data_IF_035275680572
#
_entry.id   IF_035275680572
#
_cell.length_a   1.000
_cell.length_b   1.000
_cell.length_c   1.000
_cell.angle_alpha   90.00
_cell.angle_beta   90.00
_cell.angle_gamma   90.00
#
_symmetry.space_group_name_H-M   'P 1'
#
loop_
_entity.id
_entity.type
_entity.pdbx_description
1 polymer ?
#
# COMPACT_ATOMS: atom_id res chain seq x y z
N UNK A 1 72.50 32.94 21.08
CA UNK A 1 73.14 31.55 20.78
C UNK A 1 72.33 30.24 20.46
N UNK A 2 72.84 30.03 19.29
CA UNK A 2 73.61 29.20 18.11
C UNK A 2 72.89 28.77 17.47
N UNK A 3 72.79 29.32 16.36
CA UNK A 3 73.77 28.39 15.14
C UNK A 3 73.58 26.81 14.99
N UNK A 4 72.97 26.41 13.78
CA UNK A 4 73.28 26.98 12.05
C UNK A 4 72.93 25.41 11.29
N UNK A 5 72.25 26.18 10.59
CA UNK A 5 72.98 25.43 8.40
C UNK A 5 72.96 24.43 8.60
N UNK A 6 72.20 23.98 7.24
CA UNK A 6 72.90 23.19 6.06
C UNK A 6 72.92 21.57 5.80
N UNK A 7 72.90 20.74 4.80
CA UNK A 7 73.06 20.74 3.63
C UNK A 7 72.44 19.99 2.81
N UNK A 8 71.35 20.48 1.96
CA UNK A 8 72.15 20.31 0.40
C UNK A 8 72.35 19.22 -0.64
N UNK A 9 71.87 18.94 -1.92
CA UNK A 9 72.15 18.13 -3.28
C UNK A 9 71.40 17.42 -3.24
N UNK A 10 70.40 17.73 -4.66
CA UNK A 10 70.23 17.10 -5.63
C UNK A 10 70.62 16.27 -6.69
N UNK A 11 69.88 15.46 -6.65
CA UNK A 11 70.43 14.98 -8.77
C UNK A 11 69.33 15.32 -9.61
N UNK A 12 69.84 16.44 -10.43
CA UNK A 12 68.98 16.83 -11.51
C UNK A 12 68.96 15.39 -12.85
N UNK A 13 68.28 16.24 -14.01
CA UNK A 13 68.63 15.98 -15.39
C UNK A 13 67.03 14.79 -16.02
N UNK A 14 66.90 15.18 -17.06
CA UNK A 14 66.10 16.04 -17.63
C UNK A 14 65.14 15.93 -18.69
N UNK A 15 64.62 17.17 -19.28
CA UNK A 15 64.04 17.10 -20.27
C UNK A 15 62.58 16.37 -20.05
N UNK A 16 61.21 16.78 -20.23
CA UNK A 16 61.04 17.51 -21.92
C UNK A 16 59.70 18.31 -21.27
N UNK A 17 59.91 19.72 -21.58
CA UNK A 17 58.78 20.66 -22.00
C UNK A 17 57.60 19.87 -23.13
N UNK A 18 56.31 19.89 -22.62
CA UNK A 18 55.65 19.85 -23.11
C UNK A 18 54.83 20.96 -22.66
N UNK A 19 55.14 22.51 -23.21
CA UNK A 19 54.27 23.38 -23.22
C UNK A 19 52.49 23.35 -23.77
N UNK A 20 51.44 22.58 -22.65
CA UNK A 20 50.14 22.96 -23.15
C UNK A 20 49.67 24.54 -23.10
N UNK A 21 50.01 24.57 -24.27
CA UNK A 21 49.35 25.69 -24.74
C UNK A 21 47.93 26.34 -24.55
N UNK A 22 47.61 27.13 -23.44
CA UNK A 22 46.33 27.58 -23.35
C UNK A 22 45.22 28.03 -24.35
N UNK A 23 45.17 26.99 -25.13
CA UNK A 23 44.14 27.72 -26.12
C UNK A 23 43.05 27.57 -25.14
N UNK A 24 42.26 28.83 -25.51
CA UNK A 24 40.84 28.87 -24.78
C UNK A 24 40.38 29.53 -26.44
N UNK A 25 40.40 28.19 -26.82
CA UNK A 25 38.80 28.29 -27.35
C UNK A 25 37.52 27.77 -26.89
N UNK A 26 37.23 28.96 -25.83
CA UNK A 26 36.01 28.82 -24.74
C UNK A 26 34.78 28.87 -26.07
N UNK A 27 34.69 27.56 -27.00
CA UNK A 27 33.36 27.39 -27.66
C UNK A 27 32.49 27.32 -26.49
N UNK A 28 31.37 28.33 -26.49
CA UNK A 28 30.10 28.42 -25.75
C UNK A 28 29.76 26.57 -26.08
N UNK A 29 29.89 25.97 -25.27
CA UNK A 29 29.47 24.59 -25.54
C UNK A 29 27.73 24.99 -25.06
N UNK A 30 27.13 25.66 -26.15
CA UNK A 30 25.60 25.74 -26.27
C UNK A 30 25.02 24.48 -25.34
N UNK A 31 24.60 24.86 -24.16
CA UNK A 31 23.59 23.84 -23.37
C UNK A 31 22.86 23.08 -24.32
N UNK A 32 22.88 22.19 -25.06
CA UNK A 32 22.14 22.05 -25.60
C UNK A 32 20.82 21.14 -25.00
N UNK A 33 19.70 21.26 -24.87
CA UNK A 33 18.80 21.32 -24.18
C UNK A 33 18.78 19.98 -24.01
N UNK A 34 18.52 18.97 -23.02
CA UNK A 34 18.60 17.21 -23.21
C UNK A 34 17.35 16.79 -23.67
N UNK A 35 17.16 16.62 -24.44
CA UNK A 35 16.01 15.63 -24.71
C UNK A 35 15.60 14.19 -23.66
N UNK A 36 15.01 14.84 -22.62
CA UNK A 36 14.24 13.78 -21.37
C UNK A 36 13.16 13.97 -21.89
N UNK A 37 12.35 12.46 -21.44
CA UNK A 37 11.08 12.15 -21.36
C UNK A 37 10.56 12.63 -20.18
N UNK A 38 9.83 13.24 -19.56
CA UNK A 38 9.22 13.71 -18.45
C UNK A 38 8.22 13.11 -18.01
N UNK A 39 7.51 12.11 -18.93
CA UNK A 39 6.06 12.32 -18.82
C UNK A 39 5.88 10.74 -17.55
N UNK A 40 6.81 10.11 -16.76
CA UNK A 40 6.44 9.50 -15.79
C UNK A 40 7.46 10.16 -14.25
N UNK A 41 7.91 11.34 -14.64
CA UNK A 41 8.62 11.70 -13.64
C UNK A 41 8.07 12.01 -12.53
N UNK A 42 6.59 12.44 -12.26
CA UNK A 42 5.72 12.54 -11.46
C UNK A 42 5.19 11.52 -10.81
N UNK A 43 5.27 10.36 -10.14
CA UNK A 43 4.94 9.03 -9.37
C UNK A 43 3.49 9.61 -8.45
N UNK A 44 2.76 8.98 -9.32
CA UNK A 44 1.27 9.15 -8.66
C UNK A 44 1.09 8.00 -7.18
N UNK A 45 1.17 8.66 -6.11
CA UNK A 45 1.24 7.82 -4.78
C UNK A 45 1.03 8.94 -3.38
N UNK A 46 0.40 8.21 -2.74
CA UNK A 46 -0.19 9.33 -1.29
C UNK A 46 0.91 9.02 -0.34
N UNK A 47 1.45 10.06 0.00
CA UNK A 47 2.16 10.99 0.85
C UNK A 47 2.15 10.60 2.55
N UNK A 48 0.68 11.04 2.46
CA UNK A 48 0.37 11.43 3.54
C UNK A 48 -1.58 11.29 3.38
N UNK A 49 -2.02 11.12 4.39
CA UNK A 49 -3.42 10.58 4.50
C UNK A 49 -4.33 11.77 4.24
N UNK A 50 -5.16 11.91 3.17
CA UNK A 50 -6.27 12.86 2.55
C UNK A 50 -7.12 13.02 3.92
N UNK A 51 -7.39 12.79 4.98
CA UNK A 51 -8.77 12.89 5.96
C UNK A 51 -8.09 13.67 6.73
N UNK A 52 -8.73 14.46 7.42
CA UNK A 52 -8.27 15.41 8.66
C UNK A 52 -8.54 15.05 10.13
N UNK A 53 -8.52 14.05 10.45
CA UNK A 53 -9.03 12.95 11.62
C UNK A 53 -7.68 13.30 12.08
N UNK A 54 -7.70 13.96 13.70
CA UNK A 54 -6.92 14.15 13.72
C UNK A 54 -5.65 12.77 14.71
N UNK A 55 -6.71 11.67 15.25
CA UNK A 55 -6.36 10.28 15.36
C UNK A 55 -5.58 9.60 14.23
N UNK A 56 -5.89 9.46 13.26
CA UNK A 56 -5.64 8.84 12.09
C UNK A 56 -4.32 9.49 11.80
N UNK A 57 -3.70 10.65 12.11
CA UNK A 57 -2.89 11.83 11.24
C UNK A 57 -1.94 10.98 12.54
N UNK A 58 -1.78 10.92 14.29
CA UNK A 58 -1.24 10.34 14.88
C UNK A 58 -0.83 9.17 14.45
N UNK A 59 -1.59 8.26 14.56
CA UNK A 59 -1.03 6.57 14.11
C UNK A 59 -0.16 6.64 12.73
N UNK A 60 -0.14 7.57 11.80
CA UNK A 60 0.19 7.69 10.47
C UNK A 60 1.78 8.73 11.15
N UNK A 61 2.10 9.04 12.07
CA UNK A 61 3.30 9.75 12.54
C UNK A 61 4.41 8.88 13.43
N UNK A 62 3.62 7.87 13.62
CA UNK A 62 3.81 6.85 14.75
C UNK A 62 4.17 5.84 14.07
N UNK A 63 3.94 5.36 12.77
CA UNK A 63 4.22 4.63 11.56
C UNK A 63 4.94 4.87 11.15
N UNK A 64 5.01 6.34 10.67
CA UNK A 64 6.26 6.57 10.17
C UNK A 64 7.75 7.08 10.50
N UNK A 65 7.56 7.13 11.72
CA UNK A 65 8.54 6.92 13.05
C UNK A 65 9.36 5.47 13.10
N UNK A 66 8.07 4.99 13.12
CA UNK A 66 8.90 2.87 13.23
C UNK A 66 9.62 2.76 11.69
N UNK A 67 8.97 3.06 10.34
CA UNK A 67 9.27 2.45 9.22
C UNK A 67 11.02 2.97 9.14
N UNK A 68 10.68 4.39 9.33
CA UNK A 68 12.78 5.27 9.60
C UNK A 68 13.44 4.05 10.38
N UNK A 69 13.08 3.78 11.51
CA UNK A 69 14.12 3.47 12.66
C UNK A 69 14.57 2.00 12.82
N UNK A 70 13.65 1.43 12.16
CA UNK A 70 13.22 0.02 12.28
C UNK A 70 13.78 -0.91 10.94
N UNK A 71 13.17 -0.09 9.69
CA UNK A 71 13.61 -0.68 8.67
C UNK A 71 12.49 -2.17 8.34
N UNK A 72 12.13 -2.28 9.01
CA UNK A 72 10.61 -3.21 8.57
C UNK A 72 9.74 -3.20 7.60
N UNK A 73 9.60 -4.37 6.94
CA UNK A 73 8.82 -4.25 5.76
C UNK A 73 7.44 -4.16 5.89
N UNK A 74 6.65 -4.93 7.29
CA UNK A 74 5.48 -4.62 7.93
C UNK A 74 5.27 -3.46 8.47
N UNK A 75 5.82 -2.36 8.98
CA UNK A 75 5.63 -0.92 8.76
C UNK A 75 5.29 0.04 8.34
N UNK A 76 6.50 -0.43 6.86
CA UNK A 76 6.03 0.45 5.69
C UNK A 76 4.80 0.31 5.30
N UNK A 77 4.73 -1.22 5.02
CA UNK A 77 3.10 -1.43 4.70
C UNK A 77 2.12 -1.25 5.20
N UNK A 78 1.93 -1.10 6.49
CA UNK A 78 1.10 -0.11 7.40
C UNK A 78 1.38 0.88 7.25
N UNK A 79 2.21 1.86 7.07
CA UNK A 79 2.13 3.12 6.99
C UNK A 79 1.41 3.38 5.78
N UNK A 80 1.68 2.86 4.38
CA UNK A 80 1.11 3.07 2.98
C UNK A 80 -0.52 2.58 3.31
N UNK A 81 -1.08 1.74 4.04
CA UNK A 81 -2.43 1.29 4.18
C UNK A 81 -3.11 2.72 5.01
N UNK A 82 -2.46 2.86 6.01
CA UNK A 82 -3.00 4.38 6.27
C UNK A 82 -3.57 5.11 5.99
N UNK A 83 -2.51 5.80 4.87
CA UNK A 83 -2.88 6.58 4.17
C UNK A 83 -4.02 6.60 2.86
N UNK A 84 -4.09 4.82 2.94
CA UNK A 84 -5.14 4.51 1.57
C UNK A 84 -6.79 5.35 1.90
N UNK A 85 -7.40 5.73 1.15
CA UNK A 85 -8.67 6.00 0.72
C UNK A 85 -9.83 4.92 1.14
N UNK A 86 -11.24 5.21 1.65
CA UNK A 86 -11.54 4.16 2.33
C UNK A 86 -12.13 2.48 1.58
N UNK A 87 -11.94 3.54 0.04
CA UNK A 87 -12.19 2.46 -0.56
C UNK A 87 -11.15 1.44 -0.65
N UNK A 88 -9.82 1.13 -0.58
CA UNK A 88 -9.41 0.72 -0.64
C UNK A 88 -8.45 -0.26 0.58
N UNK A 89 -9.25 0.59 1.79
CA UNK A 89 -9.66 -0.47 2.83
C UNK A 89 -11.41 -0.60 3.22
N UNK A 90 -11.50 -2.16 2.68
CA UNK A 90 -12.44 -2.39 2.79
C UNK A 90 -12.77 -3.54 3.80
N UNK A 91 -14.02 -3.51 4.47
CA UNK A 91 -14.80 -3.81 5.79
C UNK A 91 -13.47 -5.48 5.49
N UNK A 92 -13.51 -6.21 6.65
CA UNK A 92 -13.77 -7.50 6.95
C UNK A 92 -14.58 -8.08 7.96
N UNK A 93 -14.95 -9.17 7.34
CA UNK A 93 -16.09 -10.15 8.22
C UNK A 93 -15.06 -10.73 9.06
N UNK A 94 -15.76 -11.31 10.38
CA UNK A 94 -15.53 -12.26 11.00
C UNK A 94 -15.11 -13.38 10.62
N UNK A 95 -15.91 -14.19 10.12
CA UNK A 95 -15.95 -15.40 8.73
C UNK A 95 -14.72 -15.26 8.14
N UNK A 96 -14.41 -13.76 7.67
CA UNK A 96 -13.05 -14.42 6.55
C UNK A 96 -12.38 -14.51 7.63
N UNK A 97 -11.83 -13.71 8.85
CA UNK A 97 -11.00 -13.20 9.43
C UNK A 97 -10.53 -14.64 10.00
N UNK A 98 -11.56 -15.64 10.61
CA UNK A 98 -11.33 -17.26 10.91
C UNK A 98 -11.00 -17.87 9.89
N UNK A 99 -11.33 -18.00 8.95
CA UNK A 99 -10.78 -18.64 7.39
C UNK A 99 -9.26 -18.46 7.19
N UNK A 100 -8.52 -17.25 7.50
CA UNK A 100 -7.62 -17.06 7.50
C UNK A 100 -6.32 -17.09 8.43
N UNK A 101 -7.45 -17.32 9.63
CA UNK A 101 -6.54 -17.59 11.13
C UNK A 101 -6.06 -19.37 11.00
N UNK A 102 -7.41 -19.75 10.42
CA UNK A 102 -7.45 -21.54 10.62
C UNK A 102 -6.98 -21.83 9.55
N UNK A 103 -6.11 -21.22 8.21
CA UNK A 103 -5.21 -21.53 7.70
C UNK A 103 -3.47 -21.83 7.79
N UNK A 104 -3.34 -22.86 8.85
CA UNK A 104 -1.92 -23.25 9.10
C UNK A 104 -1.71 -22.66 10.28
N UNK A 105 -0.51 -22.67 11.25
CA UNK A 105 -0.17 -22.01 12.54
C UNK A 105 -0.63 -20.63 13.00
N UNK A 106 -1.42 -20.06 12.14
CA UNK A 106 -1.77 -18.58 12.48
C UNK A 106 -2.57 -18.13 13.80
N UNK A 107 -3.08 -19.22 14.28
CA UNK A 107 -3.72 -18.93 15.24
C UNK A 107 -3.72 -18.37 16.43
N UNK A 108 -2.41 -18.58 16.83
CA UNK A 108 -1.22 -17.61 17.86
C UNK A 108 -1.18 -16.56 17.57
N UNK A 109 -1.03 -16.06 16.38
CA UNK A 109 -0.78 -14.79 15.91
C UNK A 109 -1.47 -13.81 15.80
N UNK A 110 -1.12 -12.38 16.11
CA UNK A 110 -2.06 -11.55 16.15
C UNK A 110 -2.69 -11.13 14.85
N UNK A 111 -3.95 -10.99 14.44
CA UNK A 111 -5.08 -10.87 13.45
C UNK A 111 -5.01 -9.31 13.01
N UNK A 112 -4.11 -8.93 12.00
CA UNK A 112 -3.60 -7.37 11.81
C UNK A 112 -4.72 -6.82 10.94
N UNK A 113 -5.83 -5.99 11.01
CA UNK A 113 -6.38 -5.76 9.52
C UNK A 113 -6.38 -4.04 9.69
N UNK A 114 -5.79 -3.16 8.83
CA UNK A 114 -5.73 -1.55 8.25
C UNK A 114 -7.32 -1.06 7.89
N UNK A 115 -8.67 -1.53 8.91
CA UNK A 115 -9.54 -1.34 8.09
C UNK A 115 -10.78 -1.67 9.47
N UNK A 116 -12.03 -1.73 9.09
CA UNK A 116 -12.92 -2.11 10.20
C UNK A 116 -13.34 -3.64 10.22
N UNK A 117 -13.40 -3.98 11.18
CA UNK A 117 -14.07 -5.37 11.21
C UNK A 117 -15.83 -5.45 11.54
N UNK A 118 -16.28 -6.22 10.46
CA UNK A 118 -17.68 -6.13 11.11
C UNK A 118 -18.07 -7.51 11.15
N UNK A 119 -19.23 -7.74 12.10
CA UNK A 119 -19.99 -8.78 12.56
C UNK A 119 -20.32 -10.26 11.18
N UNK A 120 -20.53 -11.25 11.39
CA UNK A 120 -21.35 -12.14 10.27
C UNK A 120 -22.00 -12.97 10.96
N UNK A 121 -23.27 -12.84 11.52
CA UNK A 121 -24.63 -14.06 12.16
C UNK A 121 -24.17 -15.05 11.62
N UNK A 122 -23.85 -15.75 10.24
CA UNK A 122 -23.57 -17.02 9.93
C UNK A 122 -22.79 -17.61 10.40
N UNK A 123 -21.93 -17.25 11.26
CA UNK A 123 -20.95 -18.38 12.49
C UNK A 123 -21.51 -18.24 13.51
N UNK A 124 -21.80 -19.29 13.97
CA UNK A 124 -22.08 -19.26 15.93
C UNK A 124 -21.13 -18.96 16.75
N UNK A 125 -19.66 -19.96 16.49
CA UNK A 125 -18.75 -19.98 17.08
C UNK A 125 -17.39 -19.35 16.59
N UNK A 126 -16.89 -18.72 17.44
CA UNK A 126 -15.59 -18.03 17.10
C UNK A 126 -14.19 -17.86 18.15
N UNK A 127 -12.73 -18.58 17.33
CA UNK A 127 -12.35 -18.71 18.05
C UNK A 127 -11.72 -17.84 19.04
N UNK A 128 -10.80 -18.25 20.22
CA UNK A 128 -10.32 -17.14 20.51
C UNK A 128 -9.06 -16.56 19.54
N UNK A 129 -9.29 -15.11 19.49
CA UNK A 129 -8.40 -14.23 18.60
C UNK A 129 -8.17 -13.04 19.14
N UNK A 130 -6.83 -12.64 18.88
CA UNK A 130 -6.23 -11.50 19.12
C UNK A 130 -5.92 -10.53 17.78
N UNK A 131 -6.95 -9.33 17.86
CA UNK A 131 -7.56 -8.42 16.11
C UNK A 131 -6.83 -7.61 16.61
N UNK A 132 -5.84 -6.61 16.13
CA UNK A 132 -5.52 -5.59 15.80
C UNK A 132 -6.70 -4.28 14.68
N UNK A 133 -6.97 -3.67 14.82
CA UNK A 133 -7.72 -3.03 13.82
C UNK A 133 -7.99 -1.39 13.67
N UNK A 134 -8.55 -0.54 12.61
CA UNK A 134 -8.96 1.00 13.25
C UNK A 134 -9.87 0.92 13.88
N UNK A 135 -11.21 0.20 13.76
CA UNK A 135 -12.58 -0.05 14.11
C UNK A 135 -13.15 -1.00 13.73
N UNK A 136 -13.81 -1.78 15.04
CA UNK A 136 -14.53 -2.82 15.22
C UNK A 136 -16.15 -2.48 15.56
N UNK A 137 -16.81 -3.18 14.83
CA UNK A 137 -18.32 -2.99 15.10
C UNK A 137 -18.97 -3.40 16.48
N UNK A 138 -19.61 -3.01 17.08
CA UNK A 138 -20.69 -3.20 18.01
C UNK A 138 -20.36 -4.69 18.52
N UNK A 139 -21.04 -5.30 17.65
CA UNK A 139 -21.81 -6.62 17.47
C UNK A 139 -20.44 -7.83 17.20
N UNK A 140 -19.54 -7.49 16.56
CA UNK A 140 -18.21 -8.24 16.14
C UNK A 140 -17.45 -7.88 17.56
N UNK A 141 -17.19 -6.93 18.33
CA UNK A 141 -16.52 -6.78 19.26
C UNK A 141 -16.90 -7.41 20.54
N UNK A 142 -18.39 -7.27 20.74
CA UNK A 142 -19.09 -8.29 22.02
C UNK A 142 -18.64 -9.80 21.72
N UNK A 143 -19.11 -10.15 20.31
CA UNK A 143 -18.40 -11.13 19.83
C UNK A 143 -17.39 -11.82 20.20
N UNK A 144 -16.42 -11.77 19.83
CA UNK A 144 -14.81 -11.53 20.18
C UNK A 144 -14.40 -11.28 21.49
N UNK A 145 -15.00 -11.03 22.54
CA UNK A 145 -14.51 -10.52 24.01
C UNK A 145 -15.55 -11.74 24.48
N UNK A 146 -16.67 -12.24 24.12
CA UNK A 146 -17.23 -13.53 24.71
C UNK A 146 -16.54 -14.78 24.26
N UNK A 147 -16.18 -14.97 23.14
CA UNK A 147 -14.88 -15.90 22.80
C UNK A 147 -13.61 -16.20 23.40
N UNK A 148 -13.46 -14.94 24.98
CA UNK A 148 -12.28 -15.12 25.55
C UNK A 148 -11.12 -14.40 24.35
N UNK A 149 -11.75 -13.43 23.42
CA UNK A 149 -10.30 -13.03 22.29
C UNK A 149 -9.83 -11.17 22.89
N UNK A 150 -9.00 -10.93 22.26
CA UNK A 150 -8.51 -9.77 22.58
C UNK A 150 -8.82 -8.97 20.95
N UNK A 151 -9.09 -7.54 21.39
CA UNK A 151 -8.92 -6.19 20.55
C UNK A 151 -8.17 -5.47 20.60
N UNK A 152 -7.87 -4.86 19.66
CA UNK A 152 -5.87 -4.30 19.76
C UNK A 152 -6.37 -3.09 19.18
N UNK A 153 -5.93 -1.84 19.68
CA UNK A 153 -5.51 -0.68 18.80
C UNK A 153 -4.19 -0.70 18.01
N UNK A 154 -3.80 0.20 17.07
CA UNK A 154 -2.79 0.34 16.20
C UNK A 154 -1.25 0.64 17.09
N UNK A 155 -1.93 1.63 17.94
CA UNK A 155 -0.89 2.45 19.17
C UNK A 155 -0.50 1.12 20.09
N UNK A 156 -1.07 0.37 20.60
CA UNK A 156 -1.18 -0.59 21.60
C UNK A 156 -0.56 -1.94 20.86
N UNK A 157 -0.54 -2.25 19.45
CA UNK A 157 0.09 -3.21 18.98
C UNK A 157 1.59 -2.74 18.20
N UNK A 158 2.14 -1.26 18.34
CA UNK A 158 3.28 -0.89 18.49
C UNK A 158 3.95 -1.07 19.41
N UNK A 159 3.67 -1.38 20.75
CA UNK A 159 4.18 -1.43 21.76
C UNK A 159 4.12 -3.03 21.93
N UNK A 160 3.57 -3.83 21.59
CA UNK A 160 3.62 -5.30 21.47
C UNK A 160 4.80 -5.93 20.67
N UNK A 161 4.52 -5.80 19.46
CA UNK A 161 5.19 -5.96 18.35
C UNK A 161 5.91 -4.75 17.31
N UNK A 162 6.47 -3.71 17.67
CA UNK A 162 7.03 -2.69 17.24
C UNK A 162 7.90 -3.14 15.35
N UNK A 163 8.30 -4.42 15.49
CA UNK A 163 8.97 -4.97 14.67
C UNK A 163 7.62 -5.81 13.39
N UNK A 164 6.70 -6.03 13.63
CA UNK A 164 5.67 -7.07 13.39
C UNK A 164 5.90 -8.46 13.47
N UNK A 165 6.44 -8.77 14.30
CA UNK A 165 6.86 -10.19 14.97
C UNK A 165 5.26 -10.76 15.21
N UNK A 166 5.29 -12.34 14.86
CA UNK A 166 4.08 -12.75 15.24
C UNK A 166 2.51 -12.20 15.06
N UNK A 167 2.78 -11.37 13.66
CA UNK A 167 1.28 -10.85 12.83
C UNK A 167 1.10 -11.49 11.68
N UNK A 168 -0.21 -11.24 11.33
CA UNK A 168 -0.72 -11.70 10.56
C UNK A 168 -1.52 -10.51 9.94
N UNK A 169 -0.88 -10.17 8.93
CA UNK A 169 -1.52 -8.88 8.27
C UNK A 169 -2.54 -9.67 7.09
N UNK A 170 -3.92 -8.68 7.41
CA UNK A 170 -4.99 -8.80 6.50
C UNK A 170 -5.16 -8.18 5.56
N UNK A 171 -6.34 -7.95 4.50
CA UNK A 171 -6.96 -7.34 3.77
C UNK A 171 -8.73 -7.86 3.59
N UNK A 172 -9.58 -6.99 3.40
CA UNK A 172 -10.71 -7.67 2.63
C UNK A 172 -10.88 -7.13 1.58
N UNK A 173 -11.86 -7.86 0.36
CA UNK A 173 -11.92 -7.64 -1.09
C UNK A 173 -12.11 -6.96 -1.30
N UNK A 174 -11.85 -6.32 -1.60
CA UNK A 174 -11.20 -5.13 -2.95
C UNK A 174 -12.73 -4.57 -4.19
N UNK A 175 -12.45 -6.19 -4.91
CA UNK A 175 -13.42 -6.42 -5.69
C UNK A 175 -14.88 -6.87 -5.51
N UNK A 176 -15.37 -6.67 -4.43
CA UNK A 176 -16.10 -7.42 -4.43
C UNK A 176 -17.33 -6.35 -4.14
N UNK A 177 -17.64 -4.92 -5.02
CA UNK A 177 -18.22 -3.98 -4.82
C UNK A 177 -19.06 -4.05 -6.15
N UNK A 178 -20.28 -3.44 -6.18
CA UNK A 178 -21.24 -3.53 -7.24
C UNK A 178 -20.43 -2.80 -8.14
N UNK A 179 -19.72 -1.48 -8.10
CA UNK A 179 -19.49 -0.62 -9.12
C UNK A 179 -18.15 -1.39 -9.76
N UNK A 180 -17.11 -2.31 -9.22
CA UNK A 180 -16.61 -3.12 -10.21
C UNK A 180 -17.00 -4.30 -10.69
N UNK A 181 -18.53 -4.55 -10.78
CA UNK A 181 -19.26 -5.28 -11.55
C UNK A 181 -19.14 -4.70 -12.85
N UNK A 182 -19.37 -2.95 -13.64
CA UNK A 182 -19.63 -2.55 -14.10
C UNK A 182 -18.43 -2.15 -14.83
N UNK A 183 -17.38 -2.70 -14.01
CA UNK A 183 -15.89 -2.74 -14.94
C UNK A 183 -15.77 -3.79 -15.99
N UNK A 184 -15.07 -3.28 -16.85
CA UNK A 184 -14.41 -4.52 -17.73
C UNK A 184 -15.02 -4.35 -19.23
N UNK A 185 -14.78 -5.25 -20.21
CA UNK A 185 -15.34 -5.04 -21.12
C UNK A 185 -17.13 -4.78 -21.14
N UNK A 186 -16.95 -4.09 -22.45
CA UNK A 186 -18.43 -3.29 -22.73
C UNK A 186 -19.41 -4.34 -22.57
N UNK A 187 -20.35 -4.64 -21.98
CA UNK A 187 -21.26 -5.70 -21.78
C UNK A 187 -22.39 -5.99 -23.02
N UNK A 188 -21.21 -5.40 -24.04
CA UNK A 188 -22.01 -5.99 -25.42
C UNK A 188 -21.18 -6.55 -25.98
N UNK A 189 -19.73 -6.85 -25.68
CA UNK A 189 -18.96 -7.50 -26.29
C UNK A 189 -19.17 -9.23 -26.41
N UNK A 190 -18.51 -9.96 -27.09
CA UNK A 190 -18.39 -12.01 -26.96
C UNK A 190 -17.75 -11.76 -25.78
N UNK A 191 -18.27 -12.62 -25.12
CA UNK A 191 -18.08 -13.24 -23.66
C UNK A 191 -17.84 -12.39 -22.75
N UNK A 192 -18.57 -11.20 -22.68
CA UNK A 192 -18.03 -10.03 -21.21
C UNK A 192 -19.57 -10.44 -20.48
N UNK A 193 -18.91 -10.19 -19.10
CA UNK A 193 -19.88 -10.70 -18.14
C UNK A 193 -20.03 -9.02 -17.23
N UNK A 194 -19.85 -8.66 -17.98
CA UNK A 194 -19.64 -6.82 -17.21
C UNK A 194 -21.57 -6.80 -17.01
N UNK A 195 -21.92 -6.13 -15.71
CA UNK A 195 -22.86 -6.01 -15.57
C UNK A 195 -23.31 -4.51 -15.72
N UNK A 196 -24.81 -4.29 -16.84
CA UNK A 196 -25.20 -3.17 -17.54
C UNK A 196 -25.30 -2.40 -16.52
N UNK A 197 -25.51 -1.10 -16.93
CA UNK A 197 -25.71 0.42 -16.05
C UNK A 197 -27.71 0.13 -16.22
N UNK A 198 -28.10 -0.18 -15.83
CA UNK A 198 -29.64 -0.41 -15.65
C UNK A 198 -30.49 0.26 -14.99
N UNK A 199 -31.18 1.33 -14.99
CA UNK A 199 -32.53 1.91 -13.90
C UNK A 199 -33.25 0.71 -13.12
N UNK A 200 -34.08 -0.09 -13.66
CA UNK A 200 -34.59 -0.98 -12.88
C UNK A 200 -34.10 -2.33 -13.96
N UNK A 201 -34.39 -3.86 -12.81
CA UNK A 201 -34.05 -4.69 -13.15
C UNK A 201 -35.71 -5.37 -13.66
N UNK A 202 -35.55 -6.00 -14.73
CA UNK A 202 -36.97 -6.48 -14.99
C UNK A 202 -37.14 -7.42 -16.51
N UNK A 203 -38.42 -7.90 -16.86
CA UNK A 203 -38.58 -8.76 -17.93
C UNK A 203 -38.28 -7.36 -19.23
N UNK A 204 -38.64 -6.18 -19.05
CA UNK A 204 -38.82 -5.22 -19.87
C UNK A 204 -37.38 -4.06 -20.07
N UNK A 205 -36.70 -4.44 -18.99
CA UNK A 205 -34.85 -3.86 -19.41
C UNK A 205 -34.32 -4.53 -19.50
N UNK A 206 -33.91 -4.05 -20.97
CA UNK A 206 -32.40 -4.83 -21.33
C UNK A 206 -31.72 -6.27 -21.11
N UNK A 207 -33.20 -6.93 -21.60
CA UNK A 207 -33.39 -8.39 -21.85
C UNK A 207 -33.69 -8.99 -23.47
N UNK A 208 -33.66 -7.92 -24.69
CA UNK A 208 -34.11 -8.28 -25.58
C UNK A 208 -33.35 -8.91 -26.84
N UNK A 209 -33.00 -8.19 -27.75
CA UNK A 209 -31.91 -7.77 -28.94
C UNK A 209 -30.74 -7.97 -27.74
N UNK A 210 -29.39 -8.28 -28.65
CA UNK A 210 -28.24 -8.73 -28.04
C UNK A 210 -28.06 -9.98 -26.74
N UNK A 211 -29.46 -10.38 -25.95
CA UNK A 211 -29.31 -11.29 -25.16
C UNK A 211 -29.60 -12.57 -25.45
N UNK A 212 -30.48 -12.26 -26.51
CA UNK A 212 -31.27 -13.95 -26.50
C UNK A 212 -30.86 -14.42 -28.29
N UNK A 213 -31.06 -15.64 -28.92
CA UNK A 213 -30.82 -15.58 -30.01
C UNK A 213 -32.27 -15.74 -30.91
N UNK A 214 -33.13 -15.87 -29.87
CA UNK A 214 -34.69 -15.39 -30.65
C UNK A 214 -34.90 -14.00 -31.52
N UNK A 215 -34.01 -13.03 -31.25
CA UNK A 215 -34.14 -11.41 -31.26
C UNK A 215 -33.14 -10.87 -31.60
N UNK A 216 -32.85 -11.05 -33.05
CA UNK A 216 -31.73 -10.95 -33.53
C UNK A 216 -30.45 -11.72 -33.30
N UNK A 217 -30.05 -11.66 -32.48
CA UNK A 217 -28.32 -12.05 -32.14
C UNK A 217 -28.34 -12.00 -30.87
N UNK A 218 -26.90 -12.98 -30.29
CA UNK A 218 -26.81 -13.08 -28.74
C UNK A 218 -25.04 -13.11 -28.74
N UNK A 219 -25.01 -12.16 -27.66
CA UNK A 219 -23.16 -11.91 -27.84
C UNK A 219 -22.77 -12.57 -26.45
#
# INVERSE_FOLDING_TARGET
MAVDDTWDLVVFVPFVVLQWVYCKSGSPILEMGVDINHKYDRKVRRKAPKSEDPYLRVLVKLYKYLTRRTGEKFNSIITKRLMMARRHRPPMSVARLIRYMKRGDNMKKIAVVVGTITDDNRIFEIPKLTVAALHVTTGARARIIKAGGEIITFDQLALRAPRGENTCLLQGPRKHRLAERHFGPAPGVPHSHTKPLVRSKGRKFERARGRRKSRGYRN
#
